data_IF_745883719555
#
_entry.id   IF_745883719555
#
_cell.length_a   1.000
_cell.length_b   1.000
_cell.length_c   1.000
_cell.angle_alpha   90.00
_cell.angle_beta   90.00
_cell.angle_gamma   90.00
#
_symmetry.space_group_name_H-M   'P 1'
#
loop_
_entity.id
_entity.type
_entity.pdbx_description
1 polymer ?
#
# COMPACT_ATOMS: atom_id res chain seq x y z
N UNK A 1 15.18 -3.62 23.01
CA UNK A 1 15.48 -3.62 21.63
C UNK A 1 15.11 -4.27 20.68
N UNK A 2 14.21 -3.96 19.57
CA UNK A 2 13.62 -4.81 18.49
C UNK A 2 14.60 -4.93 17.72
N UNK A 3 14.91 -5.98 16.83
CA UNK A 3 15.54 -6.47 16.32
C UNK A 3 15.49 -6.24 14.31
N UNK A 4 14.21 -5.77 14.47
CA UNK A 4 13.58 -5.59 13.06
C UNK A 4 13.65 -4.24 12.83
N UNK A 5 13.65 -3.52 13.83
CA UNK A 5 14.02 -1.80 13.71
C UNK A 5 14.64 -0.87 12.60
N UNK A 6 15.07 -1.29 11.09
CA UNK A 6 15.58 -1.28 10.46
C UNK A 6 15.52 0.19 9.64
N UNK A 7 14.63 0.97 10.28
CA UNK A 7 13.97 1.91 9.65
C UNK A 7 15.02 3.45 9.09
N UNK A 8 15.63 3.26 10.13
CA UNK A 8 17.14 4.27 10.28
C UNK A 8 17.96 3.48 9.15
N UNK A 9 18.20 2.30 8.57
CA UNK A 9 19.09 2.16 7.76
C UNK A 9 18.61 1.92 6.79
N UNK A 10 17.15 1.97 6.31
CA UNK A 10 16.29 2.27 4.98
C UNK A 10 16.36 3.83 4.65
N UNK A 11 16.37 5.06 5.58
CA UNK A 11 16.27 6.67 5.84
C UNK A 11 17.81 6.54 5.00
N UNK A 12 18.84 6.07 5.83
CA UNK A 12 20.53 6.36 5.43
C UNK A 12 20.82 5.57 4.03
N UNK A 13 20.09 4.67 3.18
CA UNK A 13 20.23 4.17 1.97
C UNK A 13 19.25 5.02 1.24
N UNK A 14 17.87 5.72 1.33
CA UNK A 14 17.09 6.47 0.39
C UNK A 14 17.87 7.73 0.58
N UNK A 15 18.96 8.24 2.02
CA UNK A 15 19.49 9.51 1.41
C UNK A 15 20.84 9.25 0.05
N UNK A 16 21.24 8.00 -0.13
CA UNK A 16 22.53 7.95 -0.88
C UNK A 16 21.78 7.55 -2.39
N UNK A 17 20.65 7.32 -2.39
CA UNK A 17 20.07 6.91 -3.62
C UNK A 17 19.29 8.04 -4.48
N UNK A 18 19.26 8.15 -6.22
CA UNK A 18 18.80 9.32 -6.54
C UNK A 18 17.11 9.07 -6.94
N UNK A 19 16.53 7.66 -6.52
CA UNK A 19 15.31 7.97 -6.50
C UNK A 19 15.17 6.99 -4.97
N UNK A 20 13.13 7.74 -5.23
CA UNK A 20 12.74 7.69 -3.81
C UNK A 20 12.17 6.48 -3.75
N UNK A 21 12.24 5.58 -2.52
CA UNK A 21 11.50 4.46 -2.72
C UNK A 21 10.13 4.25 -2.20
N UNK A 22 9.60 3.01 -2.36
CA UNK A 22 8.33 3.13 -1.78
C UNK A 22 8.05 2.16 -0.88
N UNK A 23 7.51 2.84 0.17
CA UNK A 23 7.55 2.41 2.06
C UNK A 23 5.90 1.82 2.09
N UNK A 24 5.03 0.98 2.22
CA UNK A 24 3.92 0.48 2.68
C UNK A 24 3.58 0.23 3.80
N UNK A 25 3.33 0.94 4.51
CA UNK A 25 2.57 1.38 6.01
C UNK A 25 1.12 0.43 5.96
N UNK A 26 0.93 -0.84 7.12
CA UNK A 26 0.16 -1.62 7.49
C UNK A 26 -0.92 -0.45 9.04
N UNK A 27 -1.75 0.32 8.85
CA UNK A 27 -2.29 1.08 9.91
C UNK A 27 -3.94 0.29 9.87
N UNK A 28 -4.49 -0.79 9.41
CA UNK A 28 -5.80 -1.87 9.93
C UNK A 28 -5.89 -2.31 11.06
N UNK A 29 -7.14 -2.34 11.69
CA UNK A 29 -7.34 -3.04 13.46
C UNK A 29 -6.45 -4.49 12.66
N UNK A 30 -6.62 -4.44 14.81
CA UNK A 30 -5.44 -6.12 14.56
C UNK A 30 -6.88 -7.37 14.35
N UNK A 31 -6.80 -8.09 13.76
CA UNK A 31 -7.46 -9.18 12.93
C UNK A 31 -6.91 -10.74 13.29
N UNK A 32 -7.61 -11.61 12.26
CA UNK A 32 -7.15 -13.02 12.48
C UNK A 32 -5.99 -13.33 11.56
N UNK A 33 -5.75 -12.39 10.69
CA UNK A 33 -4.69 -12.45 9.20
C UNK A 33 -3.62 -11.50 9.36
N UNK A 34 -4.35 -10.10 9.96
CA UNK A 34 -3.03 -9.55 9.95
C UNK A 34 -3.24 -8.35 11.35
N UNK A 35 -1.62 -8.47 12.21
CA UNK A 35 -1.80 -7.84 13.34
C UNK A 35 -1.18 -6.61 12.98
N UNK A 36 -2.40 -5.53 13.06
CA UNK A 36 -1.56 -4.24 13.13
C UNK A 36 -1.60 -3.28 14.08
N UNK A 37 -0.88 -2.36 14.04
CA UNK A 37 -0.52 -1.12 14.89
C UNK A 37 -1.69 -0.29 14.73
N UNK A 38 -1.91 -0.26 15.98
CA UNK A 38 -3.07 1.01 16.39
C UNK A 38 -2.57 2.45 16.19
N UNK A 39 -3.32 3.33 15.12
CA UNK A 39 -2.82 4.15 14.51
C UNK A 39 -2.46 5.84 16.05
N UNK A 40 -3.68 5.59 16.74
CA UNK A 40 -3.41 6.07 17.94
C UNK A 40 -2.49 6.16 18.77
N UNK A 41 -1.37 5.27 18.44
CA UNK A 41 0.23 5.83 18.94
C UNK A 41 0.81 6.31 18.40
N UNK A 42 1.03 7.65 19.05
CA UNK A 42 1.44 8.88 18.62
C UNK A 42 3.24 8.55 17.99
N UNK A 43 3.83 7.24 18.67
CA UNK A 43 5.29 6.60 18.13
C UNK A 43 5.44 6.38 16.70
N UNK A 44 4.21 5.26 16.77
CA UNK A 44 3.40 4.46 15.18
C UNK A 44 3.41 5.84 14.23
N UNK A 45 2.94 7.41 14.34
CA UNK A 45 2.55 7.85 14.01
C UNK A 45 3.97 9.18 13.62
N UNK A 46 4.65 9.20 14.23
CA UNK A 46 6.08 9.88 14.17
C UNK A 46 6.83 9.12 13.06
N UNK A 47 6.75 7.91 13.30
CA UNK A 47 7.41 6.85 12.66
C UNK A 47 7.30 6.87 11.14
N UNK A 48 6.20 6.78 10.91
CA UNK A 48 5.05 7.15 9.20
C UNK A 48 5.54 8.34 8.50
N UNK A 49 5.59 9.75 9.61
CA UNK A 49 5.83 10.97 8.72
C UNK A 49 7.38 10.74 8.98
N UNK A 50 8.19 10.54 9.61
CA UNK A 50 9.77 10.67 9.44
C UNK A 50 10.10 9.80 8.33
N UNK A 51 9.38 8.97 8.87
CA UNK A 51 9.82 8.17 6.60
C UNK A 51 9.51 8.94 5.45
N UNK A 52 8.23 9.31 5.65
CA UNK A 52 8.05 10.26 4.19
C UNK A 52 8.33 11.34 4.05
N UNK A 53 9.24 11.78 5.00
CA UNK A 53 10.24 13.31 4.95
C UNK A 53 11.28 12.58 3.65
N UNK A 54 11.22 11.47 3.83
CA UNK A 54 12.74 10.65 2.89
C UNK A 54 11.96 9.85 1.61
N UNK A 55 11.08 9.18 2.09
CA UNK A 55 10.41 8.40 0.87
C UNK A 55 9.14 8.36 0.35
N UNK A 56 8.74 8.01 -0.44
CA UNK A 56 7.10 7.70 -0.50
C UNK A 56 6.98 6.73 0.51
N UNK A 57 5.14 7.14 0.79
CA UNK A 57 4.50 6.22 1.66
C UNK A 57 3.66 5.74 0.87
N UNK A 58 2.80 4.16 1.10
CA UNK A 58 1.66 4.04 0.30
C UNK A 58 0.72 3.15 1.76
N UNK A 59 -0.29 2.64 1.38
CA UNK A 59 -0.97 1.94 2.21
C UNK A 59 -0.78 0.52 2.12
N UNK A 60 -0.58 -0.32 2.69
CA UNK A 60 -0.27 -1.93 3.16
C UNK A 60 -1.73 -1.73 3.19
N UNK A 61 -2.72 -2.39 2.54
CA UNK A 61 -4.29 -2.90 3.06
C UNK A 61 -4.77 -3.92 3.45
N UNK A 62 -5.50 -4.03 4.14
CA UNK A 62 -5.60 -4.91 5.15
C UNK A 62 -6.60 -6.39 4.53
N UNK A 63 -6.13 -7.61 4.85
CA UNK A 63 -7.14 -8.78 3.66
C UNK A 63 -8.15 -8.63 4.15
N UNK A 64 -9.35 -7.92 5.01
CA UNK A 64 -10.42 -8.05 4.76
C UNK A 64 -10.70 -7.13 3.97
N UNK A 65 -10.34 -5.77 3.44
CA UNK A 65 -10.59 -4.39 2.73
C UNK A 65 -10.38 -5.08 1.31
N UNK A 66 -9.67 -5.67 0.84
CA UNK A 66 -10.07 -6.67 -0.33
C UNK A 66 -11.64 -6.37 -1.02
N UNK A 67 -12.37 -7.52 0.33
CA UNK A 67 -13.94 -7.75 0.14
C UNK A 67 -14.94 -6.50 0.67
N UNK A 68 -14.05 -5.55 1.14
CA UNK A 68 -15.07 -4.47 1.83
C UNK A 68 -14.15 -3.28 1.68
N UNK A 69 -15.37 -2.21 0.80
CA UNK A 69 -14.70 -1.32 -0.15
C UNK A 69 -14.81 0.18 1.35
N UNK A 70 -15.68 -0.59 1.99
CA UNK A 70 -15.64 0.82 3.67
C UNK A 70 -14.74 0.37 4.61
N UNK A 71 -14.19 -0.56 4.93
CA UNK A 71 -12.91 -0.79 5.54
C UNK A 71 -11.74 -0.40 4.49
N UNK A 72 -11.72 -0.47 3.34
CA UNK A 72 -10.52 0.40 2.14
C UNK A 72 -10.44 1.90 2.23
N UNK A 73 -11.52 2.33 2.52
CA UNK A 73 -11.72 3.69 2.31
C UNK A 73 -11.50 4.29 3.76
N UNK A 74 -11.45 3.48 5.07
CA UNK A 74 -11.64 3.74 6.00
C UNK A 74 -9.78 4.04 6.35
N UNK A 75 -9.68 2.89 5.65
CA UNK A 75 -7.87 2.61 6.14
C UNK A 75 -7.27 3.78 4.85
N UNK A 76 -7.32 4.16 3.70
CA UNK A 76 -7.53 5.01 3.39
C UNK A 76 -6.72 6.55 3.92
N UNK A 77 -8.47 6.80 4.04
CA UNK A 77 -8.37 8.05 4.94
C UNK A 77 -7.50 8.44 6.08
N UNK A 78 -7.52 7.53 7.01
CA UNK A 78 -6.71 7.29 8.33
C UNK A 78 -5.15 7.11 7.65
N UNK A 79 -4.25 6.74 6.76
CA UNK A 79 -3.76 7.00 6.08
C UNK A 79 -3.03 8.72 5.25
N UNK A 80 -3.74 8.99 4.28
CA UNK A 80 -3.97 10.45 4.08
C UNK A 80 -3.85 11.22 5.32
N UNK A 81 -5.06 11.12 6.55
CA UNK A 81 -4.89 12.03 7.81
C UNK A 81 -3.27 11.83 8.19
N UNK A 82 -3.06 11.13 8.42
CA UNK A 82 -1.36 10.63 8.90
C UNK A 82 -0.03 11.52 8.08
N UNK A 83 -0.28 11.47 6.42
CA UNK A 83 0.70 11.95 5.83
C UNK A 83 0.33 13.07 5.55
N UNK A 84 -0.87 13.67 5.62
CA UNK A 84 -1.57 15.16 5.37
C UNK A 84 -1.31 14.93 3.52
N UNK A 85 -1.16 13.87 3.10
CA UNK A 85 -1.26 14.29 1.26
C UNK A 85 -2.46 13.16 1.02
N UNK A 86 -3.22 13.40 -0.33
CA UNK A 86 -3.78 12.31 -1.25
C UNK A 86 -2.91 10.65 -1.26
N UNK A 87 -3.33 9.49 -0.96
CA UNK A 87 -2.80 8.49 -1.01
C UNK A 87 -2.36 8.54 -2.81
N UNK A 88 -1.70 8.30 -2.99
CA UNK A 88 -0.75 7.12 -4.42
C UNK A 88 -1.22 6.01 -4.70
N UNK A 89 -0.65 5.39 -3.80
CA UNK A 89 -0.28 3.62 -3.85
C UNK A 89 -0.45 3.10 -2.66
N UNK A 90 -1.02 1.69 -3.37
CA UNK A 90 -1.45 0.69 -2.74
C UNK A 90 -0.51 -0.46 -2.78
N UNK A 91 -0.89 -1.38 -1.72
CA UNK A 91 -0.86 -3.05 -1.79
C UNK A 91 -1.74 -3.71 -0.96
N UNK A 92 -2.43 -4.62 -1.37
CA UNK A 92 -3.13 -5.95 -0.18
C UNK A 92 -2.10 -6.40 0.40
N UNK A 93 -2.54 -6.62 1.49
CA UNK A 93 -1.97 -7.96 1.91
C UNK A 93 -2.14 -9.45 1.66
N UNK A 94 -0.68 -10.06 1.87
CA UNK A 94 -0.68 -11.35 1.66
C UNK A 94 -0.87 -11.58 -0.34
N UNK A 95 -0.60 -10.30 -1.03
CA UNK A 95 -0.42 -10.51 -2.49
C UNK A 95 -2.02 -10.89 -2.95
N UNK A 96 -3.26 -10.52 -2.08
CA UNK A 96 -4.12 -11.00 -2.23
C UNK A 96 -5.30 -10.10 -3.14
N UNK A 97 -5.49 -10.00 -4.17
CA UNK A 97 -6.69 -9.66 -5.15
C UNK A 97 -8.08 -10.46 -5.63
N UNK A 98 -8.90 -9.19 -5.67
CA UNK A 98 -9.92 -10.07 -6.17
C UNK A 98 -10.26 -9.12 -7.45
N UNK A 99 -10.06 -9.48 -8.62
CA UNK A 99 -10.10 -8.93 -10.05
C UNK A 99 -11.61 -9.11 -10.46
N UNK A 100 -12.11 -8.40 -11.11
CA UNK A 100 -12.08 -6.93 -11.83
C UNK A 100 -12.17 -6.27 -10.27
N UNK A 101 -12.73 -6.41 -8.90
CA UNK A 101 -12.93 -5.59 -7.84
C UNK A 101 -12.21 -4.70 -7.24
N UNK A 102 -11.29 -5.40 -7.08
CA UNK A 102 -10.37 -5.03 -5.86
C UNK A 102 -9.48 -3.38 -7.02
N UNK A 103 -9.75 -3.83 -7.82
CA UNK A 103 -8.91 -2.94 -8.97
C UNK A 103 -10.46 -1.37 -9.54
N UNK A 104 -11.44 -1.64 -9.45
CA UNK A 104 -12.58 -0.69 -9.70
C UNK A 104 -12.77 -0.24 -8.39
N UNK A 105 -12.46 -1.13 -6.99
CA UNK A 105 -12.40 -0.39 -6.11
C UNK A 105 -11.41 0.72 -5.31
N UNK A 106 -9.86 0.62 -6.13
CA UNK A 106 -8.97 1.38 -5.91
C UNK A 106 -8.81 2.46 -6.96
N UNK A 107 -9.67 2.33 -8.09
CA UNK A 107 -10.19 3.66 -9.35
C UNK A 107 -10.99 4.52 -8.23
N UNK A 108 -11.78 3.89 -7.68
CA UNK A 108 -13.28 4.84 -7.10
C UNK A 108 -12.77 5.54 -6.42
N UNK A 109 -11.41 5.07 -5.20
CA UNK A 109 -10.95 5.89 -3.98
C UNK A 109 -9.87 6.68 -4.94
N UNK A 110 -9.70 6.85 -6.10
CA UNK A 110 -8.68 7.59 -6.75
C UNK A 110 -7.28 7.06 -6.29
N UNK A 111 -7.02 5.96 -6.05
CA UNK A 111 -5.77 5.15 -6.01
C UNK A 111 -4.98 4.75 -7.32
N UNK A 112 -3.81 5.57 -7.39
CA UNK A 112 -3.61 5.81 -9.00
C UNK A 112 -2.05 4.40 -9.13
N UNK A 113 -1.92 3.83 -7.87
CA UNK A 113 -1.03 2.64 -8.47
C UNK A 113 -1.38 1.57 -7.58
N UNK A 114 -1.16 0.04 -7.80
CA UNK A 114 -1.26 -1.44 -6.87
C UNK A 114 0.10 -1.86 -7.44
N UNK A 115 0.44 -2.82 -6.15
CA UNK A 115 1.80 -3.31 -6.18
C UNK A 115 1.39 -4.84 -5.39
N UNK A 116 -0.33 -5.18 -5.97
CA UNK A 116 -0.06 -6.57 -5.44
C UNK A 116 0.06 -7.72 -5.88
N UNK A 117 0.45 -7.16 -7.56
CA UNK A 117 0.26 -8.55 -8.74
C UNK A 117 1.45 -9.27 -8.15
N UNK A 118 2.97 -9.10 -7.56
CA UNK A 118 3.99 -9.97 -7.34
C UNK A 118 3.51 -10.94 -6.31
N UNK A 119 4.43 -12.25 -6.79
CA UNK A 119 4.17 -13.39 -5.62
C UNK A 119 4.18 -13.22 -4.73
N UNK A 120 3.92 -13.74 -3.62
CA UNK A 120 4.46 -14.05 -2.61
C UNK A 120 5.64 -14.47 -2.34
N UNK A 121 5.94 -16.04 -2.46
CA UNK A 121 7.03 -17.06 -2.12
C UNK A 121 7.64 -17.60 -3.81
N UNK A 122 7.83 -16.67 -4.55
CA UNK A 122 8.12 -16.94 -6.21
C UNK A 122 9.00 -15.61 -6.44
N UNK A 123 9.85 -15.35 -7.45
CA UNK A 123 10.11 -15.10 -8.47
C UNK A 123 9.23 -14.60 -9.43
N UNK A 124 8.74 -12.90 -9.85
CA UNK A 124 8.21 -12.69 -11.09
C UNK A 124 6.20 -12.27 -10.40
N UNK A 125 5.51 -11.88 -11.52
CA UNK A 125 4.24 -11.08 -11.61
C UNK A 125 3.55 -11.80 -11.86
N UNK A 126 2.28 -11.60 -11.85
CA UNK A 126 1.24 -12.14 -12.10
C UNK A 126 0.87 -11.90 -13.59
N UNK A 127 1.35 -10.61 -14.21
CA UNK A 127 1.19 -9.86 -15.39
C UNK A 127 1.86 -10.24 -15.90
N UNK A 128 3.13 -11.00 -15.45
CA UNK A 128 3.91 -11.54 -16.67
C UNK A 128 5.26 -10.61 -16.95
N UNK A 129 4.64 -9.25 -16.49
CA UNK A 129 5.70 -8.34 -16.65
C UNK A 129 6.15 -7.74 -15.33
N UNK A 130 7.17 -6.80 -15.18
CA UNK A 130 7.70 -6.04 -14.36
C UNK A 130 7.97 -4.49 -14.85
N UNK A 131 7.50 -4.20 -15.70
CA UNK A 131 6.75 -3.35 -16.41
C UNK A 131 5.45 -2.23 -15.81
N UNK A 132 5.18 -1.28 -15.35
CA UNK A 132 4.11 -0.76 -15.47
C UNK A 132 3.00 -0.75 -16.61
N UNK A 133 1.75 -0.80 -16.31
CA UNK A 133 1.34 -1.22 -17.43
C UNK A 133 -0.45 -0.45 -16.65
N UNK A 134 -1.44 -0.41 -17.38
CA UNK A 134 -2.84 0.15 -16.70
C UNK A 134 -3.94 -1.10 -16.92
N UNK A 135 -4.58 -0.96 -15.73
CA UNK A 135 -6.00 -1.88 -16.06
C UNK A 135 -6.60 -2.10 -16.81
N UNK A 136 -6.78 -2.77 -17.60
CA UNK A 136 -8.22 -2.67 -18.33
C UNK A 136 -8.97 -3.58 -18.37
N UNK A 137 -10.10 -2.99 -17.83
CA UNK A 137 -11.69 -3.73 -17.17
C UNK A 137 -12.32 -3.74 -18.26
N UNK A 138 -12.70 -5.43 -18.74
CA UNK A 138 -12.92 -6.04 -19.76
C UNK A 138 -14.86 -5.76 -19.79
N UNK A 139 -15.51 -5.70 -18.71
CA UNK A 139 -16.83 -5.78 -18.46
C UNK A 139 -17.35 -4.55 -19.12
N UNK A 140 -16.30 -3.84 -18.59
CA UNK A 140 -16.62 -2.33 -19.32
C UNK A 140 -15.70 -1.78 -20.65
N UNK A 141 -15.65 -2.81 -21.16
CA UNK A 141 -14.57 -2.51 -22.05
C UNK A 141 -13.42 -1.14 -21.94
N UNK A 142 -12.97 -0.71 -20.89
CA UNK A 142 -12.27 0.77 -20.65
C UNK A 142 -10.92 0.46 -20.13
N UNK A 143 -9.65 1.39 -20.24
CA UNK A 143 -8.94 1.31 -19.72
C UNK A 143 -9.14 2.19 -18.46
N UNK A 144 -8.44 1.89 -17.52
CA UNK A 144 -8.83 2.52 -15.93
C UNK A 144 -7.53 3.25 -15.68
N UNK A 145 -7.51 4.62 -15.12
CA UNK A 145 -6.03 5.31 -14.95
C UNK A 145 -5.14 4.24 -13.47
N UNK A 146 -5.58 3.46 -13.34
CA UNK A 146 -4.84 2.71 -11.89
C UNK A 146 -3.75 1.61 -12.58
#
# INVERSE_FOLDING_TARGET
HDPFDTFKYIINKQKQTQFKFLVFFFIGSYSTFDKGININKRKYVSLIKHIADYCKVGLKASYFSVKDVELLKKEKRQMEDVLNTALSASRFSFSKLNLPESYRNLVQLEVKEDYTMGYVNHIGFRAGSCTPFLFYDLDYEVQTPL
#
